data_IF_096290949425
#
_entry.id   IF_096290949425
#
_cell.length_a   1.000
_cell.length_b   1.000
_cell.length_c   1.000
_cell.angle_alpha   90.00
_cell.angle_beta   90.00
_cell.angle_gamma   90.00
#
_symmetry.space_group_name_H-M   'P 1'
#
loop_
_entity.id
_entity.type
_entity.pdbx_description
1 polymer ?
#
# COMPACT_ATOMS: atom_id res chain seq x y z
N UNK A 1 -5.46 3.81 7.52
CA UNK A 1 -4.37 4.87 6.65
C UNK A 1 -3.76 5.97 7.37
N UNK A 2 -3.96 7.16 7.96
CA UNK A 2 -3.07 8.29 8.38
C UNK A 2 -2.47 7.81 9.26
N UNK A 3 -2.70 7.33 10.12
CA UNK A 3 -1.87 6.45 11.31
C UNK A 3 -0.75 5.58 10.89
N UNK A 4 -0.86 4.77 10.03
CA UNK A 4 0.43 3.82 9.78
C UNK A 4 1.26 5.07 8.04
N UNK A 5 0.21 6.12 7.88
CA UNK A 5 1.45 6.97 6.85
C UNK A 5 2.60 7.50 8.04
N UNK A 6 1.61 8.01 8.97
CA UNK A 6 2.36 8.60 10.56
C UNK A 6 3.77 8.27 10.60
N UNK A 7 3.92 6.99 10.88
CA UNK A 7 4.91 5.66 11.13
C UNK A 7 5.83 5.64 10.08
N UNK A 8 5.77 6.15 8.78
CA UNK A 8 6.40 5.75 8.20
C UNK A 8 7.84 7.03 8.17
N UNK A 9 9.20 6.14 7.59
CA UNK A 9 10.62 6.63 7.79
C UNK A 9 10.48 7.39 6.11
N UNK A 10 10.50 8.47 6.22
CA UNK A 10 10.40 9.81 5.26
C UNK A 10 11.85 9.75 4.59
N UNK A 11 12.74 9.35 5.15
CA UNK A 11 14.41 8.98 4.38
C UNK A 11 13.95 7.70 3.12
N UNK A 12 13.81 7.00 4.02
CA UNK A 12 13.66 5.41 2.96
C UNK A 12 12.44 5.11 2.64
N UNK A 13 11.39 5.51 2.61
CA UNK A 13 9.99 5.92 1.83
C UNK A 13 10.41 7.36 0.88
N UNK A 14 10.88 7.29 -0.29
CA UNK A 14 11.15 8.66 -0.75
C UNK A 14 11.46 8.54 -2.41
N UNK A 15 10.64 9.13 -3.27
CA UNK A 15 9.53 9.62 -3.16
C UNK A 15 8.41 9.48 -2.93
N UNK A 16 7.81 9.40 -2.63
CA UNK A 16 6.11 9.11 -2.20
C UNK A 16 5.16 9.58 -3.62
N UNK A 17 4.51 9.00 -3.31
CA UNK A 17 3.64 9.18 -4.57
C UNK A 17 2.15 8.74 -4.24
N UNK A 18 0.76 10.00 -3.59
CA UNK A 18 -0.25 9.77 -3.03
C UNK A 18 -1.35 10.14 -4.12
N UNK A 19 -2.21 8.66 -4.50
CA UNK A 19 -2.79 8.88 -5.78
C UNK A 19 -4.46 9.17 -4.72
N UNK A 20 -5.23 9.45 -5.13
CA UNK A 20 -6.46 10.10 -4.73
C UNK A 20 -7.29 10.23 -5.68
N UNK A 21 -8.53 9.97 -4.98
CA UNK A 21 -9.57 10.27 -5.94
C UNK A 21 -10.23 11.72 -6.05
N UNK A 22 -10.29 12.01 -7.33
CA UNK A 22 -10.51 13.44 -7.77
C UNK A 22 -11.81 13.91 -7.17
N UNK A 23 -11.66 15.23 -6.34
CA UNK A 23 -12.86 15.84 -5.80
C UNK A 23 -12.31 15.54 -4.04
N UNK A 24 -11.53 14.72 -4.00
CA UNK A 24 -11.11 13.86 -2.46
C UNK A 24 -10.28 14.99 -1.61
N UNK A 25 -10.87 15.95 -0.96
CA UNK A 25 -10.10 16.77 -0.06
C UNK A 25 -10.01 16.80 1.23
N UNK A 26 -10.44 15.28 1.84
CA UNK A 26 -10.73 14.76 2.94
C UNK A 26 -8.99 14.06 2.38
N UNK A 27 -8.83 13.69 1.59
CA UNK A 27 -7.42 12.80 1.54
C UNK A 27 -6.70 13.85 1.17
N UNK A 28 -6.64 14.87 0.86
CA UNK A 28 -5.06 15.82 0.38
C UNK A 28 -5.03 16.34 1.48
N UNK A 29 -5.89 17.07 2.63
CA UNK A 29 -5.75 17.15 4.04
C UNK A 29 -5.05 16.33 4.93
N UNK A 30 -5.50 15.07 4.27
CA UNK A 30 -4.90 13.94 5.53
C UNK A 30 -3.19 13.95 5.14
N UNK A 31 -3.06 14.14 3.72
CA UNK A 31 -1.62 13.53 3.19
C UNK A 31 -0.72 15.29 3.53
N UNK A 32 -1.19 16.49 3.25
CA UNK A 32 -0.54 17.71 3.78
C UNK A 32 -0.34 17.58 5.37
N UNK A 33 -1.19 17.01 6.11
CA UNK A 33 -1.16 16.77 7.43
C UNK A 33 0.39 15.97 7.48
N UNK A 34 0.17 14.31 7.20
CA UNK A 34 1.37 13.52 7.32
C UNK A 34 2.77 14.10 6.56
N UNK A 35 2.90 14.48 5.63
CA UNK A 35 4.11 15.30 5.04
C UNK A 35 4.26 16.85 5.78
N UNK A 36 3.71 17.80 6.55
CA UNK A 36 4.11 18.39 7.67
C UNK A 36 4.48 17.62 8.88
N UNK A 37 4.20 16.12 9.64
CA UNK A 37 4.68 15.66 10.29
C UNK A 37 6.33 14.99 10.00
N UNK A 38 6.01 14.64 8.93
CA UNK A 38 7.11 13.86 8.13
C UNK A 38 8.26 14.77 8.27
N UNK A 39 8.89 16.21 8.59
CA UNK A 39 9.62 17.02 8.47
C UNK A 39 10.00 17.79 7.46
N UNK A 40 8.43 18.04 6.72
CA UNK A 40 8.31 19.25 5.44
C UNK A 40 8.84 19.12 4.42
N UNK A 41 8.33 18.42 3.15
CA UNK A 41 8.21 19.51 2.09
C UNK A 41 9.61 20.06 1.53
N UNK A 42 10.92 19.19 1.50
CA UNK A 42 11.86 19.68 -0.06
C UNK A 42 11.07 19.35 -0.97
N UNK A 43 11.14 20.17 -2.00
CA UNK A 43 10.73 20.19 -3.16
C UNK A 43 11.38 18.93 -3.87
N UNK A 44 10.04 18.34 -4.18
CA UNK A 44 10.37 16.72 -4.65
C UNK A 44 10.24 15.55 -4.10
N UNK A 45 10.01 15.57 -2.52
CA UNK A 45 9.57 14.48 -1.46
C UNK A 45 8.33 13.79 -1.75
N UNK A 46 7.66 14.49 -2.27
CA UNK A 46 6.43 13.37 -2.58
C UNK A 46 6.07 14.42 -3.99
N UNK A 47 5.09 13.37 -4.46
CA UNK A 47 4.06 13.64 -5.75
C UNK A 47 2.62 13.46 -5.79
N UNK A 48 1.58 14.20 -6.17
CA UNK A 48 -0.17 13.71 -6.01
C UNK A 48 -0.67 13.35 -7.23
N UNK A 49 -0.90 12.26 -7.64
CA UNK A 49 -2.01 12.14 -9.22
C UNK A 49 -3.47 11.84 -8.54
N UNK A 50 -4.11 12.77 -9.12
CA UNK A 50 -5.39 12.56 -9.33
C UNK A 50 -6.00 11.20 -10.03
N UNK A 51 -7.15 10.55 -9.12
CA UNK A 51 -7.51 9.65 -10.62
C UNK A 51 -9.24 9.97 -10.49
N UNK A 52 -9.70 9.47 -11.59
CA UNK A 52 -11.23 9.91 -12.02
C UNK A 52 -11.63 8.95 -10.71
N UNK A 53 -12.85 9.63 -10.28
CA UNK A 53 -13.45 8.63 -9.12
C UNK A 53 -14.14 7.18 -9.94
N UNK A 54 -13.75 6.13 -9.57
CA UNK A 54 -14.46 4.64 -10.55
C UNK A 54 -16.07 4.78 -9.59
N UNK A 55 -16.47 5.31 -9.23
CA UNK A 55 -17.99 5.65 -8.67
C UNK A 55 -18.11 6.68 -8.09
N UNK A 56 -19.58 7.47 -8.73
CA UNK A 56 -20.39 8.50 -7.82
C UNK A 56 -21.17 7.89 -7.52
N UNK A 57 -21.58 8.37 -6.15
CA UNK A 57 -22.74 7.21 -5.24
C UNK A 57 -23.81 7.82 -5.85
N UNK A 58 -24.66 6.84 -6.44
CA UNK A 58 -25.92 6.84 -7.01
C UNK A 58 -25.78 6.47 -8.90
N UNK A 59 -24.92 6.24 -9.65
CA UNK A 59 -24.85 6.21 -10.73
C UNK A 59 -25.14 4.37 -10.55
N UNK A 60 -26.24 4.27 -12.06
CA UNK A 60 -26.64 2.92 -12.60
C UNK A 60 -25.57 1.79 -13.24
N UNK A 61 -25.63 0.63 -13.29
CA UNK A 61 -24.39 0.14 -13.62
C UNK A 61 -23.72 0.01 -14.90
N UNK A 62 -24.07 0.57 -15.64
CA UNK A 62 -23.38 0.97 -16.66
C UNK A 62 -22.69 2.10 -16.82
N UNK A 63 -22.93 3.63 -16.18
CA UNK A 63 -22.32 4.55 -15.70
C UNK A 63 -21.13 4.35 -14.93
N UNK A 64 -21.50 3.39 -13.76
CA UNK A 64 -20.39 2.90 -13.50
C UNK A 64 -19.22 2.00 -13.49
N UNK A 65 -19.55 0.95 -14.95
CA UNK A 65 -18.61 0.60 -15.83
C UNK A 65 -17.18 1.90 -16.80
N UNK A 66 -18.47 2.60 -16.89
CA UNK A 66 -17.21 3.87 -17.59
C UNK A 66 -16.98 4.63 -16.76
N UNK A 67 -17.20 4.78 -15.68
CA UNK A 67 -16.63 5.81 -14.55
C UNK A 67 -14.67 4.85 -14.11
N UNK A 68 -15.28 3.64 -14.32
CA UNK A 68 -13.85 2.56 -13.80
C UNK A 68 -12.98 2.55 -15.18
N UNK A 69 -13.72 2.15 -16.69
CA UNK A 69 -12.84 2.23 -17.63
C UNK A 69 -12.23 3.35 -17.62
N UNK A 70 -12.78 4.98 -17.69
CA UNK A 70 -12.35 6.24 -17.49
C UNK A 70 -11.00 5.94 -15.94
N UNK A 71 -10.96 5.41 -15.31
CA UNK A 71 -10.34 5.15 -13.79
C UNK A 71 -8.91 4.53 -14.25
N UNK A 72 -9.29 3.02 -14.98
CA UNK A 72 -8.22 2.33 -15.87
C UNK A 72 -7.59 2.68 -17.17
N UNK A 73 -8.02 3.56 -17.70
CA UNK A 73 -7.09 4.29 -18.78
C UNK A 73 -6.33 5.07 -18.33
N UNK A 74 -6.92 5.88 -17.26
CA UNK A 74 -5.75 6.88 -16.72
C UNK A 74 -4.48 6.42 -15.81
N UNK A 75 -4.73 5.70 -15.45
CA UNK A 75 -4.09 4.19 -14.52
C UNK A 75 -3.11 3.93 -15.03
N UNK A 76 -3.48 3.04 -15.90
CA UNK A 76 -2.95 2.52 -17.05
C UNK A 76 -1.33 3.05 -17.73
N UNK A 77 -2.43 4.50 -17.98
CA UNK A 77 -1.39 5.54 -18.63
C UNK A 77 -0.17 6.23 -17.97
N UNK A 78 -0.78 6.41 -16.58
CA UNK A 78 0.21 7.04 -15.81
C UNK A 78 0.74 5.70 -14.77
N UNK A 79 -0.05 4.92 -14.40
CA UNK A 79 0.90 3.78 -13.72
C UNK A 79 1.86 2.80 -14.41
N UNK A 80 1.53 2.81 -15.72
CA UNK A 80 2.09 1.24 -16.30
C UNK A 80 2.66 2.29 -17.68
N UNK A 81 2.18 2.79 -18.18
CA UNK A 81 2.54 2.91 -19.92
C UNK A 81 3.76 3.84 -19.64
N UNK A 82 3.47 5.02 -18.92
CA UNK A 82 4.72 6.03 -19.01
C UNK A 82 5.65 5.59 -18.10
N UNK A 83 5.58 4.66 -17.01
CA UNK A 83 6.98 3.98 -16.46
C UNK A 83 7.42 3.37 -17.87
N UNK A 84 7.01 2.52 -18.18
CA UNK A 84 7.26 1.47 -19.00
C UNK A 84 8.16 1.83 -20.02
N UNK A 85 7.63 2.98 -20.86
CA UNK A 85 8.97 3.94 -21.42
C UNK A 85 10.13 4.59 -21.15
N UNK A 86 9.87 5.27 -20.10
CA UNK A 86 10.62 5.95 -19.74
C UNK A 86 11.59 5.37 -19.01
N UNK A 87 11.50 3.86 -17.84
CA UNK A 87 11.94 2.78 -16.73
C UNK A 87 12.03 1.96 -17.01
N UNK A 88 12.16 1.10 -18.15
CA UNK A 88 11.64 -0.30 -18.43
C UNK A 88 11.63 -1.83 -17.31
N UNK A 89 12.91 -1.50 -17.12
CA UNK A 89 13.56 -2.27 -16.14
C UNK A 89 13.20 -2.01 -14.69
N UNK A 90 12.74 -0.82 -14.25
CA UNK A 90 11.85 -0.47 -12.90
C UNK A 90 10.39 -0.89 -12.72
N UNK A 91 9.85 -0.40 -11.93
CA UNK A 91 7.96 -0.45 -11.57
C UNK A 91 7.90 0.90 -11.46
N UNK A 92 6.63 1.40 -11.51
CA UNK A 92 6.47 2.85 -11.30
C UNK A 92 6.93 3.45 -9.66
N UNK A 93 6.14 2.77 -8.57
CA UNK A 93 6.56 2.08 -7.61
C UNK A 93 6.89 0.42 -7.04
N UNK A 94 8.03 0.86 -6.09
CA UNK A 94 8.60 -0.77 -5.23
C UNK A 94 7.72 -1.01 -4.77
N UNK A 95 6.69 -0.47 -3.94
CA UNK A 95 5.82 -0.66 -2.83
C UNK A 95 4.52 0.26 -3.17
N UNK A 96 3.33 -1.08 -3.80
CA UNK A 96 2.02 -0.56 -3.32
C UNK A 96 1.19 -0.55 -2.57
N UNK A 97 1.07 0.18 -1.08
CA UNK A 97 -0.23 -0.07 0.01
C UNK A 97 -1.45 0.84 -0.61
N UNK A 98 -2.35 0.07 -0.33
CA UNK A 98 -4.10 0.44 -0.76
C UNK A 98 -5.03 0.37 0.83
N UNK A 99 -5.83 1.07 0.27
CA UNK A 99 -6.99 0.73 1.33
C UNK A 99 -8.54 1.19 0.13
N UNK A 100 -9.33 0.73 0.67
CA UNK A 100 -10.60 0.92 -0.05
C UNK A 100 -11.23 -0.03 -1.22
N UNK A 101 -12.25 0.57 -1.70
CA UNK A 101 -12.72 0.40 -2.85
C UNK A 101 -12.38 0.87 -4.14
N UNK A 102 -13.21 -0.02 -5.06
CA UNK A 102 -13.04 -0.04 -6.84
C UNK A 102 -11.42 0.65 -7.34
N UNK A 103 -10.98 1.76 -6.76
CA UNK A 103 -9.64 2.17 -7.53
C UNK A 103 -8.57 1.45 -6.98
N UNK A 104 -8.94 1.38 -5.72
CA UNK A 104 -8.01 0.09 -4.97
C UNK A 104 -7.71 -1.02 -6.19
N UNK A 105 -9.21 -1.86 -6.91
CA UNK A 105 -9.25 -2.99 -7.53
C UNK A 105 -8.08 -2.87 -9.23
N UNK A 106 -8.36 -1.47 -9.20
CA UNK A 106 -8.27 -0.84 -11.17
C UNK A 106 -6.29 -0.71 -10.70
N UNK A 107 -5.86 -0.09 -9.39
CA UNK A 107 -4.88 -0.31 -9.48
C UNK A 107 -3.76 -1.70 -9.36
N UNK A 108 -4.33 -2.36 -8.51
CA UNK A 108 -4.11 -3.38 -8.02
C UNK A 108 -3.72 -4.50 -9.78
N UNK A 109 -4.97 -4.01 -10.70
CA UNK A 109 -4.58 -4.69 -11.77
C UNK A 109 -4.12 -4.45 -12.77
N UNK A 110 -3.74 -3.05 -12.77
CA UNK A 110 -2.82 -2.32 -13.84
C UNK A 110 -1.42 -2.55 -13.32
N UNK A 111 -0.48 -2.68 -11.86
CA UNK A 111 0.49 -3.30 -11.15
C UNK A 111 0.78 -4.64 -11.79
N UNK A 112 -0.67 -5.49 -11.37
CA UNK A 112 0.13 -6.75 -11.77
C UNK A 112 0.41 -7.49 -12.91
N UNK A 113 -0.30 -6.05 -14.67
CA UNK A 113 0.06 -6.75 -15.49
C UNK A 113 1.56 -6.94 -15.89
N UNK A 114 2.36 -5.96 -14.92
CA UNK A 114 4.27 -5.86 -14.97
C UNK A 114 4.35 -7.80 -14.79
N UNK A 115 3.80 -7.96 -13.69
CA UNK A 115 3.82 -9.55 -13.28
C UNK A 115 3.80 -10.55 -13.89
N UNK A 116 2.66 -10.56 -14.79
CA UNK A 116 2.16 -11.53 -16.22
C UNK A 116 3.52 -11.37 -16.87
N UNK A 117 3.70 -10.05 -17.29
CA UNK A 117 4.74 -10.31 -18.26
C UNK A 117 6.37 -10.22 -18.17
N UNK A 118 6.32 -10.67 -16.84
CA UNK A 118 7.73 -11.36 -16.20
C UNK A 118 8.95 -10.21 -16.19
N UNK A 119 8.02 -9.12 -15.64
CA UNK A 119 9.14 -7.75 -15.50
C UNK A 119 9.08 -7.12 -14.05
N UNK A 120 10.16 -6.66 -13.47
CA UNK A 120 10.32 -6.33 -12.12
C UNK A 120 9.00 -5.50 -11.97
N UNK A 121 8.28 -5.84 -11.11
CA UNK A 121 7.09 -6.47 -10.12
C UNK A 121 7.15 -5.03 -8.77
N UNK A 122 6.12 -4.44 -9.06
CA UNK A 122 5.74 -3.72 -7.71
C UNK A 122 4.91 -4.80 -6.62
N UNK A 123 5.48 -4.48 -5.25
CA UNK A 123 5.05 -4.96 -4.42
C UNK A 123 4.01 -4.68 -3.79
N UNK A 124 2.45 -5.49 -3.60
CA UNK A 124 1.14 -5.24 -3.59
C UNK A 124 0.68 -5.43 -1.86
N UNK A 125 0.68 -4.57 -0.88
CA UNK A 125 0.27 -4.67 0.04
C UNK A 125 -1.20 -3.93 0.34
N UNK A 126 -2.09 -4.91 0.51
CA UNK A 126 -3.88 -4.26 0.53
C UNK A 126 -3.99 -4.20 2.28
N UNK A 127 -4.57 -2.91 2.89
CA UNK A 127 -5.06 -2.60 4.23
C UNK A 127 -6.79 -2.60 3.92
N UNK A 128 -7.48 -3.91 4.64
CA UNK A 128 -8.79 -4.09 4.59
C UNK A 128 -9.31 -2.66 5.67
N UNK A 129 -10.27 -2.37 5.15
CA UNK A 129 -11.38 -0.95 6.08
C UNK A 129 -11.14 -1.22 7.23
N UNK A 130 -10.83 -0.49 8.29
CA UNK A 130 -11.12 -0.58 9.73
C UNK A 130 -12.62 -0.45 9.86
N UNK A 131 -13.74 -0.21 9.45
CA UNK A 131 -14.99 -0.27 9.36
C UNK A 131 -15.80 -1.76 9.33
N UNK A 132 -14.99 -2.69 9.11
CA UNK A 132 -15.32 -4.14 8.52
C UNK A 132 -14.95 -4.99 9.64
N UNK A 133 -15.38 -5.35 10.59
CA UNK A 133 -14.98 -5.83 11.90
C UNK A 133 -15.35 -7.40 11.93
N UNK A 134 -16.61 -7.89 11.03
CA UNK A 134 -17.29 -9.21 11.38
C UNK A 134 -16.66 -9.84 9.58
N UNK A 135 -16.61 -9.22 8.80
CA UNK A 135 -16.45 -9.28 7.22
C UNK A 135 -15.57 -8.83 6.52
N UNK A 136 -14.88 -9.88 5.57
CA UNK A 136 -14.25 -8.36 4.45
C UNK A 136 -15.15 -8.17 3.24
N UNK A 137 -14.18 -7.09 2.92
CA UNK A 137 -15.21 -5.96 2.04
C UNK A 137 -14.61 -6.53 0.50
N UNK A 138 -16.06 -6.43 -0.19
CA UNK A 138 -15.97 -7.14 -1.88
C UNK A 138 -14.54 -6.95 -2.36
N UNK A 139 -13.74 -6.11 -2.36
CA UNK A 139 -12.99 -5.25 -2.64
C UNK A 139 -11.60 -6.13 -2.14
N UNK A 140 -11.82 -6.26 -1.03
CA UNK A 140 -10.69 -6.93 0.00
C UNK A 140 -10.77 -8.79 -0.33
N UNK A 141 -12.13 -9.51 -0.71
CA UNK A 141 -12.57 -10.77 -0.97
C UNK A 141 -12.01 -10.61 -2.33
N UNK A 142 -12.19 -10.13 -3.39
CA UNK A 142 -11.39 -9.80 -4.64
C UNK A 142 -9.97 -9.57 -4.81
N UNK A 143 -9.43 -9.35 -4.45
CA UNK A 143 -7.84 -8.38 -4.05
C UNK A 143 -6.87 -9.64 -3.00
N UNK A 144 -7.33 -10.11 -2.77
CA UNK A 144 -6.80 -10.97 -1.51
C UNK A 144 -6.10 -12.29 -2.31
N UNK A 145 -5.88 -13.15 -3.30
CA UNK A 145 -5.24 -13.40 -4.27
C UNK A 145 -4.23 -12.92 -5.32
N UNK A 146 -4.55 -11.74 -5.38
CA UNK A 146 -3.48 -10.41 -6.16
C UNK A 146 -2.42 -9.68 -5.57
N UNK A 147 -3.03 -9.96 -4.31
CA UNK A 147 -1.61 -9.06 -3.27
C UNK A 147 -1.03 -9.73 -2.51
N UNK A 148 0.42 -9.29 -2.18
CA UNK A 148 1.76 -9.85 -1.60
C UNK A 148 1.37 -9.90 -0.10
N UNK A 149 0.73 -8.86 0.21
CA UNK A 149 0.15 -9.07 1.61
C UNK A 149 -1.32 -8.53 2.03
N UNK A 150 -1.68 -9.11 2.61
CA UNK A 150 -3.16 -9.06 2.91
C UNK A 150 -3.49 -8.32 4.72
N UNK A 151 -3.20 -7.37 4.95
CA UNK A 151 -3.74 -6.81 6.11
C UNK A 151 -5.39 -6.39 6.70
N UNK A 152 -5.55 -7.18 8.05
CA UNK A 152 -6.69 -7.15 8.69
C UNK A 152 -6.34 -6.37 10.08
N UNK A 153 -7.32 -5.57 10.77
CA UNK A 153 -7.14 -5.13 11.68
C UNK A 153 -7.87 -5.90 12.71
N UNK A 154 -9.35 -6.88 12.33
CA UNK A 154 -9.56 -7.69 13.10
C UNK A 154 -9.83 -9.09 12.97
N UNK A 155 -9.43 -9.87 14.01
CA UNK A 155 -9.50 -11.80 13.60
C UNK A 155 -10.77 -12.18 13.14
N UNK A 156 -11.60 -10.93 13.03
CA UNK A 156 -13.23 -12.19 13.15
C UNK A 156 -13.38 -11.51 11.83
N UNK A 157 -12.61 -10.55 10.96
CA UNK A 157 -12.91 -10.44 9.31
C UNK A 157 -11.98 -11.20 8.82
N UNK A 158 -11.34 -11.69 9.11
CA UNK A 158 -9.96 -12.38 8.44
C UNK A 158 -10.61 -13.85 7.85
N UNK A 159 -11.80 -14.05 8.41
CA UNK A 159 -12.67 -15.67 7.95
C UNK A 159 -11.42 -16.81 8.47
N UNK A 160 -12.66 -18.01 8.18
CA UNK A 160 -12.15 -19.27 9.12
C UNK A 160 -10.58 -19.27 8.88
N UNK A 161 -9.52 -18.82 9.33
CA UNK A 161 -7.89 -19.43 8.74
C UNK A 161 -7.17 -19.97 10.21
N UNK A 162 -7.26 -21.59 10.13
CA UNK A 162 -6.26 -22.04 10.49
C UNK A 162 -5.96 -21.55 11.94
N UNK A 163 -6.91 -21.40 12.94
CA UNK A 163 -6.69 -21.12 14.53
C UNK A 163 -5.88 -22.54 14.88
N UNK A 164 -5.12 -22.87 14.49
CA UNK A 164 -3.56 -23.93 15.00
C UNK A 164 -2.42 -23.29 15.32
N UNK A 165 -2.37 -22.60 16.10
CA UNK A 165 -1.21 -21.93 16.91
C UNK A 165 -1.82 -21.68 17.85
N UNK A 166 -2.28 -23.05 18.92
CA UNK A 166 -2.65 -23.44 20.09
C UNK A 166 -1.69 -22.69 20.76
N UNK A 167 -2.70 -22.65 22.09
CA UNK A 167 -1.77 -22.16 23.24
C UNK A 167 -0.83 -22.93 24.17
N UNK A 168 0.22 -22.05 24.90
CA UNK A 168 0.88 -22.29 25.87
C UNK A 168 2.13 -21.35 26.50
N UNK A 169 1.70 -20.14 27.03
CA UNK A 169 3.35 -20.13 27.99
C UNK A 169 2.38 -19.58 29.21
N UNK A 170 2.33 -20.31 29.91
CA UNK A 170 2.30 -20.24 30.99
C UNK A 170 3.97 -19.59 32.01
N UNK A 171 3.66 -18.79 33.03
CA UNK A 171 4.49 -18.28 33.92
C UNK A 171 5.94 -18.92 34.14
N UNK A 172 6.54 -18.65 33.93
CA UNK A 172 7.88 -18.80 35.56
C UNK A 172 8.85 -17.61 35.14
N UNK A 173 9.45 -17.49 36.44
CA UNK A 173 10.11 -16.75 37.18
C UNK A 173 11.56 -16.55 37.07
N UNK A 174 12.37 -15.61 36.68
CA UNK A 174 13.89 -14.90 37.32
C UNK A 174 14.43 -15.37 36.85
N UNK A 175 16.08 -15.17 36.27
CA UNK A 175 17.00 -14.77 36.61
C UNK A 175 18.02 -13.61 35.77
N UNK A 176 18.59 -12.45 36.46
CA UNK A 176 20.03 -11.81 35.52
C UNK A 176 21.09 -12.86 36.23
N UNK A 177 22.59 -13.12 35.10
CA UNK A 177 23.49 -11.92 35.22
C UNK A 177 24.21 -11.42 33.69
N UNK A 178 25.11 -10.31 33.77
CA UNK A 178 25.89 -9.79 33.24
C UNK A 178 26.23 -10.01 32.11
N UNK A 179 26.49 -8.89 31.46
CA UNK A 179 27.48 -8.84 29.80
C UNK A 179 28.46 -8.89 30.19
N UNK A 180 29.74 -9.02 29.41
CA UNK A 180 31.02 -8.10 28.90
C UNK A 180 31.43 -8.48 27.51
N UNK A 181 31.34 -7.28 26.70
CA UNK A 181 32.20 -6.68 25.40
C UNK A 181 32.73 -7.68 24.66
N UNK A 182 32.58 -7.52 23.34
CA UNK A 182 33.41 -7.31 22.48
C UNK A 182 33.46 -8.21 21.16
N UNK A 183 33.57 -7.42 19.73
CA UNK A 183 33.58 -7.95 18.43
C UNK A 183 32.68 -6.91 17.60
N UNK A 184 33.62 -5.48 17.05
CA UNK A 184 33.59 -5.20 15.92
C UNK A 184 33.59 -6.21 14.96
N UNK A 185 32.77 -6.41 13.85
CA UNK A 185 32.79 -7.33 12.36
C UNK A 185 31.85 -6.43 12.05
N UNK A 186 32.16 -5.68 10.44
CA UNK A 186 31.71 -4.64 9.53
C UNK A 186 32.08 -5.17 8.31
N UNK A 187 31.17 -6.46 8.27
CA UNK A 187 30.61 -7.08 6.98
C UNK A 187 29.82 -7.77 6.85
N UNK A 188 28.50 -7.52 6.87
CA UNK A 188 28.51 -6.72 5.00
C UNK A 188 26.83 -6.35 4.80
N UNK A 189 26.68 -4.97 4.75
CA UNK A 189 25.53 -4.98 3.93
C UNK A 189 24.88 -4.51 2.91
N UNK A 190 23.95 -5.85 2.81
CA UNK A 190 23.77 -5.83 1.57
C UNK A 190 23.03 -4.36 1.03
N UNK A 191 23.43 -3.66 0.09
CA UNK A 191 23.50 -2.73 -0.25
C UNK A 191 22.31 -2.14 -1.14
N UNK A 192 21.38 -1.22 -0.35
CA UNK A 192 19.98 -0.52 -1.38
C UNK A 192 18.76 -1.47 -1.72
N UNK A 193 17.82 -1.58 -1.12
CA UNK A 193 16.48 -1.56 -0.99
C UNK A 193 15.99 -0.19 -1.03
N UNK A 194 16.20 -0.03 -2.63
CA UNK A 194 15.28 1.91 -2.28
C UNK A 194 14.16 1.20 -2.78
N UNK A 195 12.94 2.52 -1.56
CA UNK A 195 11.73 1.58 -1.81
C UNK A 195 10.91 3.17 -2.49
N UNK A 196 10.51 3.17 -3.63
CA UNK A 196 9.44 4.30 -4.11
C UNK A 196 8.35 3.70 -3.82
N UNK A 197 7.41 4.88 -3.04
CA UNK A 197 5.46 5.17 -3.72
C UNK A 197 4.85 4.37 -2.28
N UNK A 198 3.76 5.17 -2.03
CA UNK A 198 3.13 4.48 -1.42
C UNK A 198 1.11 5.38 -1.56
N UNK A 199 0.22 4.39 -1.77
CA UNK A 199 -0.93 4.96 -1.66
C UNK A 199 -1.80 5.36 -1.13
N UNK A 200 -2.40 5.92 -0.94
CA UNK A 200 -4.14 6.48 0.16
C UNK A 200 -5.28 5.71 0.17
#
# INVERSE_FOLDING_TARGET
MRAMLSALDGDKYSPRVYVYGAGDEMSLRAVADVESALGGASAGSYALLALPRARAVGEGKLSTLVSASRTLAVALWHTFLLPLLTRPATPWVDVLLLNGPGTAVVLVAVAYIRRILGLSYTRIIYVESFARVTSLSLSGKLLRPFVDTFVVQWPDAAGPSSASASASASASTSTKPSTPDAGVDSRTRPSRITYRGFLV
#
